data_IF_461105065461
#
_entry.id   IF_461105065461
#
_cell.length_a   1.000
_cell.length_b   1.000
_cell.length_c   1.000
_cell.angle_alpha   90.00
_cell.angle_beta   90.00
_cell.angle_gamma   90.00
#
_symmetry.space_group_name_H-M   'P 1'
#
loop_
_entity.id
_entity.type
_entity.pdbx_description
1 polymer ?
#
# COMPACT_ATOMS: atom_id res chain seq x y z
N UNK A 1 -42.06 -34.06 -21.63
CA UNK A 1 -40.80 -33.36 -21.68
C UNK A 1 -39.73 -34.38 -22.12
N UNK A 2 -38.94 -34.71 -23.38
CA UNK A 2 -37.80 -35.10 -23.27
C UNK A 2 -37.21 -35.11 -25.01
N UNK A 3 -36.55 -34.37 -25.20
CA UNK A 3 -35.60 -33.99 -26.49
C UNK A 3 -34.79 -35.06 -26.59
N UNK A 4 -35.05 -36.19 -27.48
CA UNK A 4 -33.54 -36.77 -27.82
C UNK A 4 -33.21 -36.18 -29.10
N UNK A 5 -31.80 -36.59 -29.10
CA UNK A 5 -30.86 -35.93 -29.83
C UNK A 5 -29.56 -36.81 -30.05
N UNK A 6 -29.66 -37.91 -30.83
CA UNK A 6 -28.27 -39.41 -31.16
C UNK A 6 -28.20 -38.71 -32.70
N UNK A 7 -27.01 -38.53 -32.38
CA UNK A 7 -26.34 -38.84 -34.30
C UNK A 7 -24.93 -38.75 -34.66
N UNK A 8 -23.74 -39.49 -34.62
CA UNK A 8 -23.54 -40.45 -36.02
C UNK A 8 -22.81 -39.26 -36.46
N UNK A 9 -21.65 -39.38 -37.32
CA UNK A 9 -20.93 -40.51 -37.75
C UNK A 9 -19.63 -40.12 -38.08
N UNK A 10 -18.74 -40.80 -38.64
CA UNK A 10 -17.53 -41.02 -38.73
C UNK A 10 -16.69 -40.67 -40.40
N UNK A 11 -15.59 -40.10 -40.33
CA UNK A 11 -15.10 -39.75 -42.02
C UNK A 11 -13.41 -39.73 -41.91
N UNK A 12 -12.80 -41.12 -42.22
CA UNK A 12 -12.13 -41.61 -42.85
C UNK A 12 -10.93 -41.28 -42.94
N UNK A 13 -9.64 -42.14 -42.99
CA UNK A 13 -8.57 -42.76 -43.46
C UNK A 13 -7.69 -41.48 -43.73
N UNK A 14 -6.31 -41.45 -43.72
CA UNK A 14 -5.16 -41.43 -44.25
C UNK A 14 -3.75 -42.26 -44.17
N UNK A 15 -3.36 -43.28 -44.83
CA UNK A 15 -2.08 -43.41 -45.16
C UNK A 15 -0.44 -43.10 -44.27
N UNK A 16 0.09 -44.00 -43.63
CA UNK A 16 1.24 -44.43 -43.76
C UNK A 16 2.72 -43.39 -44.52
N UNK A 17 3.56 -43.65 -43.53
CA UNK A 17 4.88 -43.73 -44.04
C UNK A 17 5.85 -42.59 -44.02
N UNK A 18 7.41 -42.73 -43.14
CA UNK A 18 8.28 -42.89 -43.77
C UNK A 18 9.36 -41.41 -43.43
N UNK A 19 9.76 -41.45 -42.30
CA UNK A 19 11.44 -41.16 -42.84
C UNK A 19 11.95 -39.95 -42.00
N UNK A 20 12.72 -40.15 -40.91
CA UNK A 20 13.67 -38.82 -40.54
C UNK A 20 13.42 -38.17 -39.12
N UNK A 21 13.85 -38.38 -38.06
CA UNK A 21 15.51 -38.23 -38.21
C UNK A 21 15.63 -37.33 -36.91
N UNK A 22 16.78 -37.29 -35.84
CA UNK A 22 16.92 -36.53 -34.98
C UNK A 22 16.01 -36.41 -33.55
N UNK A 23 16.97 -36.97 -32.33
CA UNK A 23 16.74 -36.43 -31.07
C UNK A 23 15.99 -35.70 -30.55
N UNK A 24 15.28 -35.03 -29.64
CA UNK A 24 14.74 -34.21 -29.00
C UNK A 24 14.30 -34.56 -27.28
N UNK A 25 15.96 -34.06 -26.85
CA UNK A 25 16.00 -33.76 -25.33
C UNK A 25 15.01 -33.21 -25.44
N UNK A 26 14.05 -33.35 -24.09
CA UNK A 26 13.28 -32.32 -23.12
C UNK A 26 14.17 -32.43 -22.11
N UNK A 27 14.12 -31.26 -22.51
CA UNK A 27 15.48 -30.32 -20.68
C UNK A 27 14.12 -30.05 -20.02
N UNK A 28 13.34 -30.63 -18.81
CA UNK A 28 12.96 -29.78 -18.08
C UNK A 28 13.68 -28.83 -17.54
N UNK A 29 12.55 -27.83 -17.37
CA UNK A 29 12.93 -26.10 -16.87
C UNK A 29 12.22 -26.28 -15.81
N UNK A 30 13.22 -26.46 -14.54
CA UNK A 30 12.97 -26.22 -13.32
C UNK A 30 13.25 -25.00 -12.87
N UNK A 31 11.55 -24.09 -12.43
CA UNK A 31 11.01 -22.84 -11.89
C UNK A 31 12.49 -22.94 -10.94
N UNK A 32 13.16 -21.73 -11.05
CA UNK A 32 14.07 -20.84 -9.93
C UNK A 32 13.12 -20.14 -9.33
N UNK A 33 12.56 -20.80 -8.25
CA UNK A 33 12.45 -19.52 -6.96
C UNK A 33 13.24 -18.70 -7.04
N UNK A 34 13.32 -17.26 -7.17
CA UNK A 34 13.95 -16.32 -6.66
C UNK A 34 13.35 -16.02 -5.58
N UNK A 35 14.37 -16.62 -4.05
CA UNK A 35 14.29 -16.11 -3.11
C UNK A 35 14.57 -14.80 -2.88
N UNK A 36 14.27 -13.21 -3.35
CA UNK A 36 14.30 -12.21 -2.49
C UNK A 36 15.07 -12.47 -1.32
N UNK A 37 16.27 -12.52 -0.86
CA UNK A 37 17.11 -12.12 0.79
C UNK A 37 16.60 -10.49 0.66
N UNK A 38 15.37 -10.31 1.38
CA UNK A 38 15.14 -9.08 2.08
C UNK A 38 16.36 -8.74 3.27
N UNK A 39 17.55 -8.10 2.89
CA UNK A 39 18.57 -7.52 4.11
C UNK A 39 17.51 -7.29 5.14
N UNK A 40 17.87 -7.58 6.42
CA UNK A 40 17.24 -7.30 7.68
C UNK A 40 17.63 -5.90 8.04
N UNK A 41 16.89 -5.02 7.64
CA UNK A 41 16.66 -3.13 7.94
C UNK A 41 16.84 -3.57 9.50
N UNK A 42 17.86 -3.48 10.16
CA UNK A 42 18.03 -3.30 11.57
C UNK A 42 17.58 -1.76 11.85
N UNK A 43 16.56 -1.47 11.39
CA UNK A 43 15.94 -0.69 12.09
C UNK A 43 16.28 -0.73 13.74
N UNK A 44 16.96 0.12 14.12
CA UNK A 44 17.15 0.37 16.25
C UNK A 44 15.85 0.82 16.33
N UNK A 45 15.04 -0.14 16.63
CA UNK A 45 13.93 -0.47 17.69
C UNK A 45 14.01 0.43 18.44
N UNK A 46 14.53 1.37 18.89
CA UNK A 46 14.87 2.37 19.86
C UNK A 46 13.57 1.75 20.47
N UNK A 47 13.05 1.55 22.34
CA UNK A 47 11.51 1.30 22.98
C UNK A 47 11.07 2.61 23.10
N UNK A 48 10.16 2.85 21.71
CA UNK A 48 9.39 4.35 22.23
C UNK A 48 8.40 4.23 23.21
N UNK A 49 8.43 5.42 24.13
CA UNK A 49 7.35 5.06 25.27
C UNK A 49 6.62 5.69 24.75
N UNK A 50 5.14 4.96 24.68
CA UNK A 50 3.92 5.85 24.21
C UNK A 50 3.13 5.60 24.97
N UNK A 51 3.51 5.44 26.61
CA UNK A 51 2.63 5.15 27.96
C UNK A 51 2.23 6.57 28.21
N UNK A 52 2.23 8.18 27.94
CA UNK A 52 2.16 9.13 27.96
C UNK A 52 1.14 9.64 26.91
N UNK A 53 0.93 8.83 25.50
CA UNK A 53 -0.07 8.97 24.21
C UNK A 53 -1.41 9.06 24.54
N UNK A 54 -2.40 9.93 24.95
CA UNK A 54 -3.75 10.03 25.39
C UNK A 54 -4.73 10.14 23.91
N UNK A 55 -4.02 9.91 22.52
CA UNK A 55 -4.36 9.65 21.29
C UNK A 55 -4.46 8.86 20.43
N UNK A 56 -5.38 8.16 19.68
CA UNK A 56 -6.10 6.98 19.36
C UNK A 56 -5.30 6.79 17.65
N UNK A 57 -4.66 5.48 17.99
CA UNK A 57 -3.92 5.07 16.50
C UNK A 57 -5.03 5.45 15.38
N UNK A 58 -5.84 5.77 15.29
CA UNK A 58 -6.95 6.50 13.77
C UNK A 58 -6.27 8.00 14.09
N UNK A 59 -6.65 8.63 14.84
CA UNK A 59 -6.10 9.97 14.46
C UNK A 59 -4.73 10.20 14.22
N UNK A 60 -3.43 9.37 14.78
CA UNK A 60 -2.10 9.32 14.53
C UNK A 60 -2.23 8.98 12.50
N UNK A 61 -2.98 7.88 12.48
CA UNK A 61 -3.15 7.19 11.33
C UNK A 61 -3.57 8.55 10.43
N UNK A 62 -4.47 9.35 10.72
CA UNK A 62 -5.33 10.63 9.48
C UNK A 62 -4.43 11.85 9.40
N UNK A 63 -3.77 11.58 10.28
CA UNK A 63 -2.48 12.43 10.54
C UNK A 63 -1.09 12.25 9.30
N UNK A 64 -0.95 11.07 9.31
CA UNK A 64 0.39 9.68 8.25
C UNK A 64 -0.60 10.06 7.00
N UNK A 65 -1.71 9.87 6.98
CA UNK A 65 -2.33 9.57 5.55
C UNK A 65 -2.47 11.18 5.24
N UNK A 66 -2.70 12.17 5.88
CA UNK A 66 -2.44 13.32 5.02
C UNK A 66 -1.06 14.33 4.61
N UNK A 67 -0.22 13.51 5.47
CA UNK A 67 1.37 13.85 5.08
C UNK A 67 1.78 12.70 4.12
N UNK A 68 0.77 12.35 3.45
CA UNK A 68 1.19 11.31 2.13
C UNK A 68 0.41 12.21 1.28
N UNK A 69 -0.90 12.54 1.44
CA UNK A 69 -1.73 12.85 -0.07
C UNK A 69 -1.22 14.21 0.15
N UNK A 70 -1.65 15.55 0.83
CA UNK A 70 -1.24 16.69 0.79
C UNK A 70 0.04 17.33 0.13
N UNK A 71 0.76 17.12 0.42
CA UNK A 71 2.45 17.83 -0.47
C UNK A 71 2.42 17.77 -1.73
N UNK A 72 1.54 16.64 -2.65
CA UNK A 72 1.32 16.75 -4.09
C UNK A 72 -0.25 17.68 -4.27
N UNK A 73 -0.56 18.02 -3.93
CA UNK A 73 -1.83 18.55 -4.25
C UNK A 73 -1.76 20.09 -3.79
N UNK A 74 -0.82 20.99 -3.74
CA UNK A 74 -0.15 21.86 -2.65
C UNK A 74 0.49 22.91 -3.31
N UNK A 75 0.66 23.86 -3.54
CA UNK A 75 1.74 25.24 -4.07
C UNK A 75 2.86 25.30 -3.42
N UNK A 76 3.98 25.47 -3.52
CA UNK A 76 5.38 25.50 -2.69
C UNK A 76 5.23 26.30 -1.64
N UNK A 77 4.25 27.26 -1.40
CA UNK A 77 3.70 28.60 -0.35
C UNK A 77 3.05 27.61 0.46
N UNK A 78 2.00 26.69 0.09
CA UNK A 78 1.17 26.15 0.76
C UNK A 78 1.82 24.77 1.59
N UNK A 79 2.47 24.34 0.56
CA UNK A 79 3.51 22.93 1.32
C UNK A 79 4.10 23.54 2.28
N UNK A 80 5.10 24.69 2.41
CA UNK A 80 5.71 24.64 3.77
C UNK A 80 4.63 25.07 4.74
N UNK A 81 3.58 25.72 4.52
CA UNK A 81 2.46 25.82 5.86
C UNK A 81 2.18 24.80 6.26
N UNK A 82 1.41 24.21 4.80
CA UNK A 82 1.15 22.21 5.55
C UNK A 82 2.27 22.00 6.43
N UNK A 83 3.38 22.02 5.77
CA UNK A 83 4.45 21.13 6.79
C UNK A 83 4.45 21.79 8.37
N UNK A 84 4.17 22.75 8.47
CA UNK A 84 4.30 24.08 10.01
C UNK A 84 3.35 23.56 10.49
N UNK A 85 2.17 23.69 10.50
CA UNK A 85 0.83 23.50 10.69
C UNK A 85 0.80 21.53 11.15
N UNK A 86 1.05 20.68 9.95
CA UNK A 86 1.39 19.00 10.37
C UNK A 86 2.19 19.28 11.87
N UNK A 87 2.90 19.62 11.75
CA UNK A 87 4.44 19.69 12.83
C UNK A 87 3.75 19.51 13.63
N UNK A 88 3.09 21.01 14.18
CA UNK A 88 2.40 21.17 15.27
C UNK A 88 1.23 20.53 15.88
N UNK A 89 0.57 19.89 15.05
CA UNK A 89 -0.73 19.14 15.21
C UNK A 89 -0.02 17.97 15.62
N UNK A 90 1.20 17.16 15.09
CA UNK A 90 1.65 16.00 15.72
C UNK A 90 2.15 16.71 16.93
N UNK A 91 3.18 17.50 17.27
CA UNK A 91 3.21 18.00 18.67
C UNK A 91 2.32 18.20 19.61
N UNK A 92 1.20 18.69 19.27
CA UNK A 92 -0.33 18.77 19.99
C UNK A 92 -0.73 17.26 20.17
N UNK A 93 -0.68 16.58 19.25
CA UNK A 93 -1.27 15.19 19.22
C UNK A 93 -0.52 14.12 20.24
N UNK A 94 1.41 14.27 20.54
CA UNK A 94 1.90 13.75 20.63
C UNK A 94 2.91 14.38 21.78
N UNK A 95 2.36 15.32 22.70
CA UNK A 95 3.34 16.28 23.44
C UNK A 95 4.57 15.64 24.38
N UNK A 96 4.77 14.83 24.71
CA UNK A 96 5.52 13.57 25.58
C UNK A 96 6.83 13.25 24.58
N UNK A 97 6.50 13.16 23.52
CA UNK A 97 7.69 12.59 22.43
C UNK A 97 8.69 14.11 21.86
N UNK A 98 9.49 13.64 21.91
CA UNK A 98 10.70 14.04 21.35
C UNK A 98 10.23 14.66 19.73
N UNK A 99 10.11 13.71 19.29
CA UNK A 99 10.16 13.08 17.45
C UNK A 99 8.81 12.25 17.68
N UNK A 100 7.62 12.85 17.49
CA UNK A 100 6.36 12.29 16.70
C UNK A 100 6.75 11.91 15.44
N UNK A 101 7.46 11.96 14.82
CA UNK A 101 7.09 11.41 13.54
C UNK A 101 8.06 9.73 13.47
N UNK A 102 8.97 9.56 14.09
CA UNK A 102 9.72 8.47 14.67
C UNK A 102 8.28 7.67 15.35
N UNK A 103 7.48 8.24 16.32
CA UNK A 103 6.22 7.38 16.87
C UNK A 103 5.57 6.62 15.40
N UNK A 104 5.09 7.84 14.65
CA UNK A 104 4.06 7.12 13.26
C UNK A 104 4.90 6.24 12.68
N UNK A 105 6.71 6.03 12.27
CA UNK A 105 7.05 5.22 12.01
C UNK A 105 6.99 3.34 12.79
N UNK A 106 7.34 4.07 14.18
CA UNK A 106 7.77 2.53 14.70
C UNK A 106 6.00 1.90 14.94
N UNK A 107 5.01 2.72 14.65
CA UNK A 107 3.23 2.47 14.62
C UNK A 107 3.23 1.47 13.40
N UNK A 108 3.99 2.25 12.05
CA UNK A 108 3.67 1.69 10.87
C UNK A 108 4.06 0.14 11.39
N UNK A 109 5.09 -0.48 12.19
CA UNK A 109 5.85 -1.26 12.32
C UNK A 109 4.49 -2.46 12.77
N UNK A 110 3.67 -1.99 13.76
CA UNK A 110 2.69 -2.91 14.20
C UNK A 110 1.18 -3.14 13.08
N UNK A 111 0.76 -4.51 13.43
CA UNK A 111 0.11 -5.17 12.05
C UNK A 111 -1.34 -4.32 12.29
N UNK A 112 -1.66 -3.99 13.47
CA UNK A 112 -3.33 -3.36 13.58
C UNK A 112 -3.47 -1.98 13.35
N UNK A 113 -2.10 -1.03 13.79
CA UNK A 113 -1.90 0.13 12.89
C UNK A 113 -2.25 0.19 11.33
N UNK A 114 -1.03 -0.43 10.48
CA UNK A 114 -1.42 -0.84 9.43
C UNK A 114 -2.77 -1.16 8.91
N UNK A 115 -3.63 -2.05 9.61
CA UNK A 115 -5.09 -2.19 8.99
C UNK A 115 -5.63 -1.07 9.07
N UNK A 116 -5.32 0.04 10.33
CA UNK A 116 -6.41 1.43 10.50
C UNK A 116 -5.53 2.07 8.61
N UNK A 117 -4.73 2.18 9.06
CA UNK A 117 -3.72 3.29 8.50
C UNK A 117 -4.10 2.38 6.75
N UNK A 118 -4.37 1.70 6.64
CA UNK A 118 -4.91 1.32 4.83
C UNK A 118 -6.70 1.41 4.57
N UNK A 119 -7.44 1.55 6.27
CA UNK A 119 -8.32 2.02 6.14
C UNK A 119 -8.87 3.25 5.90
N UNK A 120 -8.25 4.06 6.49
CA UNK A 120 -8.16 5.66 6.07
C UNK A 120 -7.55 6.10 5.09
N UNK A 121 -6.31 5.42 4.27
CA UNK A 121 -6.02 5.48 2.99
C UNK A 121 -6.96 5.46 1.88
N UNK A 122 -8.08 4.31 2.01
CA UNK A 122 -8.94 4.10 0.90
C UNK A 122 -9.89 4.44 1.13
N UNK A 123 -10.61 5.06 2.35
CA UNK A 123 -11.35 6.36 2.71
C UNK A 123 -11.24 7.55 2.30
N UNK A 124 -9.92 8.16 2.23
CA UNK A 124 -9.58 9.40 2.10
C UNK A 124 -9.41 9.45 0.09
N UNK A 125 -8.60 8.03 -0.28
CA UNK A 125 -9.03 8.10 -2.04
C UNK A 125 -10.23 8.00 -2.25
N UNK A 126 -11.07 7.79 -2.02
CA UNK A 126 -12.42 7.70 -2.32
C UNK A 126 -13.10 8.96 -2.52
N UNK A 127 -12.31 10.08 -1.73
CA UNK A 127 -12.83 11.36 -2.81
C UNK A 127 -12.48 11.55 -4.03
N UNK A 128 -13.36 12.46 -4.21
CA UNK A 128 -12.76 13.12 -5.41
C UNK A 128 -11.49 13.95 -5.30
N UNK A 129 -10.95 14.10 -6.39
CA UNK A 129 -8.91 14.89 -6.08
C UNK A 129 -9.84 16.52 -5.65
N UNK A 130 -10.60 17.07 -5.96
CA UNK A 130 -10.93 18.56 -5.58
C UNK A 130 -11.45 18.74 -4.01
N UNK A 131 -11.82 17.62 -3.70
CA UNK A 131 -12.28 17.72 -2.17
C UNK A 131 -11.06 16.96 -1.45
N UNK A 132 -10.19 16.35 -1.48
CA UNK A 132 -9.08 15.74 -1.35
C UNK A 132 -7.83 17.68 -1.28
N UNK A 133 -8.14 18.40 -2.30
CA UNK A 133 -7.12 19.04 -2.48
C UNK A 133 -7.51 20.44 -1.38
N UNK A 134 -9.05 20.51 -1.09
CA UNK A 134 -9.71 21.36 -0.03
C UNK A 134 -9.24 21.59 1.23
N UNK A 135 -9.45 19.80 1.27
CA UNK A 135 -8.81 19.68 2.97
C UNK A 135 -7.62 20.23 3.00
N UNK A 136 -6.79 19.58 2.10
CA UNK A 136 -5.58 19.92 2.01
C UNK A 136 -4.84 21.62 1.90
N UNK A 137 -5.59 22.43 1.39
CA UNK A 137 -5.46 23.35 1.66
C UNK A 137 -5.76 24.29 2.90
N UNK A 138 -7.40 23.93 3.42
CA UNK A 138 -7.38 24.27 4.98
C UNK A 138 -6.48 23.99 5.82
N UNK A 139 -5.69 22.78 5.99
CA UNK A 139 -4.75 22.17 6.44
C UNK A 139 -3.30 23.06 6.51
N UNK A 140 -2.71 23.41 4.62
CA UNK A 140 -2.43 24.38 5.14
C UNK A 140 -1.99 26.04 5.18
N UNK A 141 -3.63 26.21 5.73
CA UNK A 141 -3.97 27.49 5.44
C UNK A 141 -4.51 27.58 7.37
N UNK A 142 -4.35 26.52 8.37
CA UNK A 142 -4.81 26.44 9.57
C UNK A 142 -3.83 27.40 10.31
N UNK A 143 -4.49 28.50 11.31
CA UNK A 143 -3.71 29.11 12.24
C UNK A 143 -3.21 28.39 13.17
N UNK A 144 -1.83 28.50 13.52
CA UNK A 144 -1.15 27.84 14.51
C UNK A 144 0.17 28.77 14.84
#
# INVERSE_FOLDING_TARGET
MKNQSILSTASLVAKSASKVGLAALITSIAMLSQATNAAPNAATTIPLDLSGINITKHEIAVMQVLSEICPPMLNGKQKQRFYKSYNVQLHELMPSLEDPKAAIQYLSTQQDYRQILQGIRSWTMGFAKQENKALCEDLADAEY
#
